data_IF_433588674745
#
_entry.id   IF_433588674745
#
_cell.length_a   1.000
_cell.length_b   1.000
_cell.length_c   1.000
_cell.angle_alpha   90.00
_cell.angle_beta   90.00
_cell.angle_gamma   90.00
#
_symmetry.space_group_name_H-M   'P 1'
#
loop_
_entity.id
_entity.type
_entity.pdbx_description
1 polymer ?
#
# COMPACT_ATOMS: atom_id res chain seq x y z
N UNK A 1 -1.34 -11.08 -6.96
CA UNK A 1 -0.13 -10.39 -5.44
C UNK A 1 -1.35 -10.39 -5.01
N UNK A 2 -0.64 -11.15 -3.74
CA UNK A 2 -1.39 -11.10 -2.10
C UNK A 2 -1.19 -9.39 -1.62
N UNK A 3 -1.76 -8.75 -0.88
CA UNK A 3 -1.93 -8.00 -0.13
C UNK A 3 -2.22 -7.81 1.27
N UNK A 4 -1.92 -7.91 2.81
CA UNK A 4 -2.06 -8.54 3.95
C UNK A 4 -2.11 -6.56 4.62
N UNK A 5 -2.86 -6.90 5.74
CA UNK A 5 -2.91 -5.41 6.29
C UNK A 5 -1.67 -5.01 6.79
N UNK A 6 -1.92 -3.58 7.46
CA UNK A 6 -0.02 -3.24 7.83
C UNK A 6 -0.35 -4.31 9.35
N UNK A 7 0.70 -4.22 10.01
CA UNK A 7 1.11 -5.26 11.18
C UNK A 7 0.55 -6.56 11.61
N UNK A 8 0.01 -7.08 10.47
CA UNK A 8 -0.62 -8.57 10.16
C UNK A 8 0.11 -9.82 10.19
N UNK A 9 1.33 -9.30 9.60
CA UNK A 9 2.62 -10.61 9.56
C UNK A 9 3.54 -10.52 10.65
N UNK A 10 3.43 -11.55 11.87
CA UNK A 10 5.06 -11.66 12.49
C UNK A 10 5.69 -11.85 12.19
N UNK A 11 6.97 -11.19 12.41
CA UNK A 11 8.40 -10.87 11.90
C UNK A 11 8.92 -12.41 11.39
N UNK A 12 8.56 -13.35 12.44
CA UNK A 12 9.46 -14.63 13.14
C UNK A 12 9.05 -15.37 11.57
N UNK A 13 7.53 -15.24 11.02
CA UNK A 13 6.98 -16.01 9.91
C UNK A 13 7.34 -15.14 8.86
N UNK A 14 7.84 -13.98 8.31
CA UNK A 14 7.73 -13.30 7.12
C UNK A 14 8.59 -14.24 6.36
N UNK A 15 10.25 -14.81 6.82
CA UNK A 15 11.18 -15.61 6.04
C UNK A 15 10.19 -16.81 5.36
N UNK A 16 9.32 -17.32 6.16
CA UNK A 16 8.47 -18.64 5.58
C UNK A 16 7.52 -18.18 4.63
N UNK A 17 6.55 -17.23 4.72
CA UNK A 17 5.70 -17.11 4.15
C UNK A 17 6.26 -16.63 2.76
N UNK A 18 7.63 -15.89 2.15
CA UNK A 18 8.11 -15.38 2.10
C UNK A 18 8.76 -16.63 0.99
N UNK A 19 9.11 -17.42 1.46
CA UNK A 19 9.59 -18.46 0.45
C UNK A 19 8.74 -19.42 0.14
N UNK A 20 7.36 -19.65 0.52
CA UNK A 20 6.32 -19.87 -0.20
C UNK A 20 5.60 -19.51 -1.09
N UNK A 21 5.60 -17.68 -1.08
CA UNK A 21 5.31 -17.21 -2.09
C UNK A 21 5.78 -17.61 -3.31
N UNK A 22 7.47 -17.20 -3.23
CA UNK A 22 8.51 -17.53 -4.05
C UNK A 22 8.46 -19.33 -4.73
N UNK A 23 8.10 -19.97 -4.14
CA UNK A 23 8.19 -21.01 -4.31
C UNK A 23 6.84 -21.57 -5.11
N UNK A 24 5.56 -20.95 -5.00
CA UNK A 24 4.51 -21.02 -5.84
C UNK A 24 5.00 -20.26 -7.36
N UNK A 25 6.18 -19.32 -7.48
CA UNK A 25 6.67 -18.65 -8.60
C UNK A 25 5.40 -17.88 -9.40
N UNK A 26 4.24 -17.43 -9.07
CA UNK A 26 3.02 -16.65 -9.67
C UNK A 26 3.06 -15.57 -8.85
N UNK A 27 3.43 -15.30 -7.52
CA UNK A 27 2.75 -14.31 -6.49
C UNK A 27 3.78 -13.42 -6.23
N UNK A 28 3.15 -12.53 -6.23
CA UNK A 28 4.11 -11.11 -5.19
C UNK A 28 3.65 -11.40 -4.07
N UNK A 29 3.74 -10.63 -2.59
CA UNK A 29 3.50 -10.56 -1.29
C UNK A 29 3.65 -9.22 -0.97
N UNK A 30 2.90 -8.57 -0.71
CA UNK A 30 3.17 -7.40 0.27
C UNK A 30 2.76 -7.87 1.47
N UNK A 31 3.23 -7.18 2.24
CA UNK A 31 2.67 -7.76 3.88
C UNK A 31 3.35 -6.60 5.20
N UNK A 32 2.16 -5.86 6.21
CA UNK A 32 2.54 -5.33 6.69
C UNK A 32 3.40 -6.27 7.93
N UNK A 33 4.22 -6.22 8.53
CA UNK A 33 5.16 -6.66 9.36
C UNK A 33 4.76 -6.15 10.67
N UNK A 34 4.37 -7.16 11.93
CA UNK A 34 4.24 -6.19 13.15
C UNK A 34 5.87 -5.58 13.67
N UNK A 35 6.04 -4.65 14.59
CA UNK A 35 7.04 -3.75 14.84
C UNK A 35 8.19 -4.18 15.01
N UNK A 36 9.42 -3.47 14.36
CA UNK A 36 10.59 -4.28 14.84
C UNK A 36 10.96 -3.16 16.04
N UNK A 37 11.42 -3.49 16.53
CA UNK A 37 11.59 -2.81 18.24
C UNK A 37 13.28 -3.59 18.34
N UNK A 38 14.30 -2.48 18.19
CA UNK A 38 15.64 -3.26 19.61
C UNK A 38 15.64 -2.40 20.59
N UNK A 39 15.10 -3.39 21.89
CA UNK A 39 14.91 -2.63 23.25
C UNK A 39 16.23 -1.90 23.82
N UNK A 40 17.57 -2.06 22.62
CA UNK A 40 18.41 -0.73 22.92
C UNK A 40 18.52 0.76 22.91
N UNK A 41 17.15 0.63 22.15
CA UNK A 41 16.94 1.86 21.67
C UNK A 41 15.03 2.37 21.63
N UNK A 42 14.42 3.60 22.08
CA UNK A 42 12.86 3.76 22.22
C UNK A 42 12.52 3.61 21.00
N UNK A 43 13.40 3.50 19.81
CA UNK A 43 12.33 3.53 18.71
C UNK A 43 11.77 2.01 18.09
N UNK A 44 10.66 2.35 17.50
CA UNK A 44 10.52 1.50 16.65
C UNK A 44 9.56 1.46 15.39
N UNK A 45 9.67 0.92 14.32
CA UNK A 45 9.92 0.76 13.00
C UNK A 45 8.41 0.06 12.81
N UNK A 46 7.41 0.42 11.48
CA UNK A 46 6.59 0.21 11.24
C UNK A 46 6.52 -0.29 9.64
N UNK A 47 7.04 -1.26 9.28
CA UNK A 47 7.25 -1.70 8.02
C UNK A 47 6.62 -2.79 7.29
N UNK A 48 6.03 -2.51 5.90
CA UNK A 48 6.14 -3.33 5.26
C UNK A 48 7.00 -3.64 4.30
N UNK A 49 6.65 -5.00 3.45
CA UNK A 49 7.50 -5.37 2.62
C UNK A 49 6.70 -6.20 1.53
N UNK A 50 7.35 -5.89 0.17
CA UNK A 50 6.89 -6.60 -0.85
C UNK A 50 7.87 -7.35 -1.22
N UNK A 51 7.69 -8.56 -1.51
CA UNK A 51 8.24 -9.92 -1.97
C UNK A 51 7.64 -9.83 -3.45
N UNK A 52 8.20 -9.79 -4.56
CA UNK A 52 8.17 -10.21 -5.89
C UNK A 52 8.95 -11.09 -6.45
N UNK A 53 8.39 -11.68 -7.52
CA UNK A 53 8.92 -13.28 -7.73
C UNK A 53 10.18 -12.63 -9.15
N UNK A 54 11.17 -12.82 -9.11
CA UNK A 54 11.71 -12.65 -10.37
C UNK A 54 11.91 -14.04 -11.05
N UNK A 55 13.06 -13.62 -12.24
CA UNK A 55 13.20 -14.72 -12.97
C UNK A 55 14.49 -15.82 -12.10
N UNK A 56 13.89 -17.26 -12.84
CA UNK A 56 15.16 -18.04 -12.68
C UNK A 56 14.10 -18.96 -10.79
N UNK A 57 13.31 -18.54 -10.76
CA UNK A 57 12.75 -18.70 -9.07
C UNK A 57 13.12 -17.80 -7.71
N UNK A 58 13.55 -16.66 -8.19
CA UNK A 58 14.51 -15.60 -7.50
C UNK A 58 13.67 -14.86 -7.12
N UNK A 59 13.75 -14.04 -6.04
CA UNK A 59 12.97 -13.35 -5.31
C UNK A 59 13.57 -11.74 -5.04
N UNK A 60 13.27 -10.43 -5.08
CA UNK A 60 13.51 -9.42 -4.63
C UNK A 60 12.29 -9.18 -3.65
N UNK A 61 13.42 -8.58 -2.68
CA UNK A 61 11.88 -8.04 -1.44
C UNK A 61 12.60 -6.38 -1.08
N UNK A 62 11.71 -5.63 -1.10
CA UNK A 62 11.69 -4.34 -0.84
C UNK A 62 10.55 -3.94 0.18
N UNK A 63 11.60 -3.01 1.18
CA UNK A 63 11.25 -2.66 2.42
C UNK A 63 10.39 -0.89 2.05
N UNK A 64 9.51 -0.83 2.46
CA UNK A 64 9.00 0.24 2.63
C UNK A 64 9.14 0.76 4.49
N UNK A 65 9.23 1.45 5.43
CA UNK A 65 9.33 2.13 6.41
C UNK A 65 8.14 3.41 6.54
N UNK A 66 7.38 3.14 7.59
CA UNK A 66 6.41 4.39 7.92
C UNK A 66 6.95 5.60 8.85
N UNK A 67 6.47 6.45 7.89
CA UNK A 67 7.57 7.84 8.51
C UNK A 67 6.89 8.18 9.63
N UNK A 68 5.49 8.70 9.87
CA UNK A 68 4.62 9.77 9.86
C UNK A 68 3.37 8.73 10.68
N UNK A 69 3.74 8.15 11.77
CA UNK A 69 2.60 7.45 12.89
C UNK A 69 1.33 8.35 12.67
N UNK A 70 -0.01 7.20 12.63
CA UNK A 70 -1.04 8.00 13.48
C UNK A 70 -1.16 8.90 14.67
N UNK A 71 -2.17 9.58 14.76
CA UNK A 71 -2.10 10.47 16.31
C UNK A 71 -2.04 9.38 17.47
N UNK A 72 -2.92 8.59 17.35
CA UNK A 72 -3.66 7.45 18.19
C UNK A 72 -2.37 6.56 18.21
N UNK A 73 -1.87 6.16 17.28
CA UNK A 73 -0.33 5.36 17.55
C UNK A 73 0.47 5.49 18.25
N UNK A 74 0.92 6.84 18.11
CA UNK A 74 2.18 7.42 18.50
C UNK A 74 1.34 7.63 20.24
N UNK A 75 0.57 7.81 20.40
CA UNK A 75 -0.44 8.28 21.52
C UNK A 75 0.00 6.47 22.23
N UNK A 76 -0.81 5.87 21.53
CA UNK A 76 -0.83 4.29 22.58
C UNK A 76 0.92 3.80 23.05
N UNK A 77 1.83 3.85 22.04
CA UNK A 77 3.32 3.30 21.97
C UNK A 77 3.69 4.33 22.90
N UNK A 78 3.33 5.92 23.19
CA UNK A 78 4.14 6.54 24.15
C UNK A 78 3.59 6.25 25.49
N UNK A 79 2.57 4.78 25.87
CA UNK A 79 1.58 4.37 26.88
C UNK A 79 2.65 3.35 27.57
N UNK A 80 3.12 2.62 26.60
CA UNK A 80 4.17 1.70 27.01
C UNK A 80 5.32 1.88 27.65
N UNK A 81 5.69 0.19 28.48
CA UNK A 81 6.56 0.82 29.40
C UNK A 81 7.87 -0.21 29.32
N UNK A 82 8.78 0.16 28.74
CA UNK A 82 9.56 1.41 28.79
C UNK A 82 8.60 1.96 27.53
N UNK A 83 9.00 3.35 27.92
CA UNK A 83 8.52 4.51 26.40
C UNK A 83 8.80 3.93 25.33
N UNK A 84 7.74 3.92 24.15
CA UNK A 84 8.49 3.64 22.84
C UNK A 84 8.29 4.98 21.87
N UNK A 85 8.65 5.20 20.75
CA UNK A 85 8.47 5.99 20.09
C UNK A 85 8.57 5.92 18.21
N UNK A 86 8.20 6.28 17.20
CA UNK A 86 8.81 6.55 16.04
C UNK A 86 9.86 7.43 16.06
N UNK A 87 10.86 6.91 15.11
CA UNK A 87 12.33 7.46 15.04
C UNK A 87 11.52 9.11 14.41
N UNK A 88 12.57 10.17 14.23
CA UNK A 88 12.10 11.70 14.66
C UNK A 88 11.98 11.41 13.00
N UNK A 89 11.00 12.36 12.33
CA UNK A 89 10.86 12.61 10.97
C UNK A 89 12.28 12.88 10.26
N UNK A 90 12.51 12.27 9.40
CA UNK A 90 13.52 12.97 8.38
C UNK A 90 13.60 14.59 8.06
N UNK A 91 14.88 15.33 8.23
CA UNK A 91 14.72 16.54 7.70
C UNK A 91 14.12 16.58 6.50
N UNK A 92 14.49 15.73 5.40
CA UNK A 92 14.52 15.96 4.55
C UNK A 92 13.42 14.86 3.44
N UNK A 93 13.02 15.63 2.49
CA UNK A 93 11.60 14.72 1.72
C UNK A 93 12.38 13.35 1.25
N UNK A 94 12.70 12.53 1.24
CA UNK A 94 13.40 11.35 1.21
C UNK A 94 12.09 10.95 0.28
N UNK A 95 12.43 10.47 -1.30
CA UNK A 95 11.37 9.99 -2.28
C UNK A 95 10.84 8.70 -1.82
N UNK A 96 9.43 8.53 -1.75
CA UNK A 96 9.20 7.15 -1.86
C UNK A 96 9.71 5.97 -3.06
N UNK A 97 9.72 5.27 -1.98
CA UNK A 97 10.53 4.02 -2.93
C UNK A 97 8.88 3.47 -4.37
N UNK A 98 9.62 3.54 -5.62
CA UNK A 98 8.60 3.46 -6.98
C UNK A 98 9.42 1.76 -7.14
N UNK A 99 8.66 0.52 -7.26
CA UNK A 99 9.21 -0.38 -7.65
C UNK A 99 9.09 -0.95 -9.15
N UNK A 100 9.76 -0.88 -10.55
CA UNK A 100 9.00 -1.52 -11.35
C UNK A 100 9.27 -3.02 -11.51
N UNK A 101 8.20 -3.63 -11.81
CA UNK A 101 7.24 -5.08 -11.83
C UNK A 101 7.08 -5.06 -13.09
N UNK A 102 6.73 -6.73 -13.63
CA UNK A 102 5.98 -6.91 -14.43
C UNK A 102 4.44 -6.45 -13.82
N UNK A 103 4.13 -6.36 -12.88
CA UNK A 103 2.97 -5.33 -12.25
C UNK A 103 2.54 -4.62 -12.56
N UNK A 104 3.69 -3.47 -13.50
CA UNK A 104 3.79 -2.21 -13.38
C UNK A 104 4.93 -1.54 -12.55
N UNK A 105 4.54 0.22 -12.59
CA UNK A 105 5.36 0.60 -11.01
C UNK A 105 4.57 1.13 -9.75
N UNK A 106 4.74 -0.08 -8.71
CA UNK A 106 4.13 0.50 -7.61
C UNK A 106 4.84 1.05 -6.87
N UNK A 107 3.91 1.50 -5.63
CA UNK A 107 4.66 1.74 -4.20
C UNK A 107 3.19 1.39 -3.88
N UNK A 108 4.11 1.64 -2.19
CA UNK A 108 3.57 1.51 -0.90
C UNK A 108 3.37 2.95 -0.15
N UNK A 109 1.85 3.17 0.04
CA UNK A 109 1.88 4.18 1.58
C UNK A 109 1.28 3.38 2.41
N UNK A 110 1.75 3.25 3.78
CA UNK A 110 0.97 2.71 4.79
C UNK A 110 0.44 3.76 5.86
N UNK A 111 -1.46 3.17 5.65
CA UNK A 111 -2.34 3.44 6.91
C UNK A 111 -2.37 5.13 6.75
N UNK A 112 -1.65 5.75 7.70
CA UNK A 112 -2.05 7.31 7.99
C UNK A 112 -1.22 8.02 6.57
N UNK A 113 -0.34 7.41 5.76
CA UNK A 113 0.45 8.04 4.89
C UNK A 113 -0.60 8.69 3.38
N UNK A 114 -1.40 7.73 3.66
CA UNK A 114 -2.47 8.15 2.60
C UNK A 114 -2.95 9.46 2.99
N UNK A 115 -3.22 9.81 4.18
CA UNK A 115 -3.69 11.36 4.48
C UNK A 115 -2.46 12.27 3.95
N UNK A 116 -1.76 12.08 3.84
CA UNK A 116 -0.29 13.52 4.39
C UNK A 116 -0.66 13.00 2.19
N UNK A 117 -0.78 14.44 2.45
CA UNK A 117 -0.59 15.06 0.19
C UNK A 117 0.95 15.38 -0.20
N UNK A 118 1.58 15.60 0.75
CA UNK A 118 2.89 15.32 0.01
C UNK A 118 3.59 13.67 -0.06
N UNK A 119 2.99 13.10 0.35
CA UNK A 119 3.73 11.87 0.19
C UNK A 119 2.91 11.46 -1.09
N UNK A 120 1.29 11.59 -1.21
CA UNK A 120 1.06 11.31 -2.38
C UNK A 120 1.47 12.15 -3.09
N UNK A 121 1.84 13.31 -3.49
CA UNK A 121 2.46 14.34 -4.42
C UNK A 121 3.54 13.44 -5.19
N UNK A 122 4.17 13.51 -4.05
CA UNK A 122 5.85 12.47 -4.33
C UNK A 122 5.09 11.45 -5.54
N UNK A 123 4.27 10.57 -5.60
CA UNK A 123 4.09 9.51 -6.52
C UNK A 123 3.57 10.01 -8.02
N UNK A 124 3.12 11.42 -8.19
CA UNK A 124 2.59 11.75 -9.61
C UNK A 124 3.56 11.35 -10.26
N UNK A 125 2.78 10.68 -11.49
CA UNK A 125 3.27 10.22 -12.89
C UNK A 125 4.75 9.01 -12.41
N UNK A 126 4.43 8.90 -11.69
CA UNK A 126 5.69 7.68 -11.10
C UNK A 126 5.15 6.40 -10.97
N UNK A 127 4.12 5.82 -10.64
CA UNK A 127 3.34 4.92 -10.27
C UNK A 127 1.83 4.25 -10.86
N UNK A 128 1.95 2.75 -11.25
CA UNK A 128 0.45 2.50 -11.88
C UNK A 128 -0.44 2.44 -10.57
N UNK A 129 0.61 1.19 -9.61
CA UNK A 129 -0.35 0.92 -8.42
C UNK A 129 0.07 1.67 -7.27
N UNK A 130 -0.88 2.09 -6.35
CA UNK A 130 -0.52 2.39 -4.85
C UNK A 130 -0.91 1.23 -4.08
N UNK A 131 -0.62 0.79 -3.04
CA UNK A 131 -0.99 -0.71 -1.81
C UNK A 131 -0.61 0.14 -0.90
N UNK A 132 -1.87 0.19 -0.35
CA UNK A 132 -2.02 1.00 0.76
C UNK A 132 -2.38 0.11 2.12
N UNK A 133 -1.18 -1.10 3.26
CA UNK A 133 -1.60 -2.03 3.72
C UNK A 133 -2.25 -1.05 5.21
N UNK A 134 -3.44 -0.57 5.49
CA UNK A 134 -3.88 -0.32 6.87
C UNK A 134 -4.38 -0.96 7.88
N UNK A 135 -4.33 -0.33 9.32
CA UNK A 135 -4.76 -0.47 10.43
C UNK A 135 -5.91 0.34 10.96
N UNK A 136 -6.65 0.59 10.32
CA UNK A 136 -7.94 2.03 10.12
C UNK A 136 -9.02 1.41 10.51
N UNK A 137 -9.93 2.32 12.12
CA UNK A 137 -10.74 2.57 12.49
C UNK A 137 -11.94 3.41 11.48
N UNK A 138 -11.44 4.65 10.78
CA UNK A 138 -11.96 5.26 10.05
C UNK A 138 -12.28 5.14 8.63
N UNK A 139 -13.18 4.52 8.28
CA UNK A 139 -13.31 3.83 6.84
C UNK A 139 -14.17 4.57 6.20
N UNK A 140 -14.79 5.41 6.49
CA UNK A 140 -15.44 6.23 5.28
C UNK A 140 -14.71 7.81 5.50
N UNK A 141 -13.87 7.88 5.67
CA UNK A 141 -12.74 9.33 5.56
C UNK A 141 -12.15 8.65 4.89
N UNK A 142 -11.66 7.50 4.38
CA UNK A 142 -10.73 6.76 3.48
C UNK A 142 -11.30 6.41 2.11
N UNK A 143 -12.98 6.44 2.11
CA UNK A 143 -13.24 6.49 0.78
C UNK A 143 -12.86 7.38 -0.44
N UNK A 144 -13.15 8.98 0.74
CA UNK A 144 -12.41 10.26 0.21
C UNK A 144 -11.00 10.29 -0.16
N UNK A 145 -10.42 9.59 0.51
CA UNK A 145 -8.70 9.17 0.61
C UNK A 145 -8.48 8.85 -0.49
N UNK A 146 -8.62 7.53 -0.85
CA UNK A 146 -8.75 6.36 -1.85
C UNK A 146 -9.22 7.22 -3.28
N UNK A 147 -9.91 7.99 -3.34
CA UNK A 147 -10.61 8.64 -4.83
C UNK A 147 -10.07 10.05 -4.97
N UNK A 148 -9.36 10.83 -4.07
CA UNK A 148 -8.60 11.96 -4.08
C UNK A 148 -7.34 11.51 -4.87
N UNK A 149 -6.73 10.30 -3.45
CA UNK A 149 -5.11 9.68 -4.46
C UNK A 149 -4.99 9.49 -5.60
N UNK A 150 -5.93 8.21 -5.76
CA UNK A 150 -6.56 7.92 -7.39
C UNK A 150 -6.97 8.63 -8.53
N UNK A 151 -7.80 9.79 -8.35
CA UNK A 151 -7.36 11.02 -8.89
C UNK A 151 -5.87 11.86 -9.21
N UNK A 152 -5.53 12.17 -8.48
CA UNK A 152 -4.81 13.25 -8.71
C UNK A 152 -3.26 12.14 -8.92
N UNK A 153 -3.16 10.75 -8.28
CA UNK A 153 -1.69 10.29 -8.67
C UNK A 153 -2.12 9.24 -10.37
N UNK A 154 -3.35 9.35 -10.75
CA UNK A 154 -3.94 9.03 -11.95
C UNK A 154 -3.73 7.46 -12.19
N UNK A 155 -3.62 6.43 -10.81
CA UNK A 155 -3.25 5.50 -10.65
C UNK A 155 -3.85 4.57 -9.93
N UNK A 156 -4.34 2.93 -9.96
CA UNK A 156 -5.15 2.11 -9.21
C UNK A 156 -4.82 2.13 -7.72
N UNK A 157 -5.22 2.55 -6.65
CA UNK A 157 -5.19 2.38 -5.45
C UNK A 157 -6.03 0.77 -4.62
N UNK A 158 -5.19 0.18 -3.89
CA UNK A 158 -5.52 -0.60 -3.29
C UNK A 158 -4.98 -0.67 -1.86
N UNK A 159 -6.39 -1.12 -1.26
CA UNK A 159 -6.28 -0.98 0.36
C UNK A 159 -6.44 -2.25 0.70
N UNK A 160 -5.86 -2.79 1.90
CA UNK A 160 -6.14 -4.00 2.63
C UNK A 160 -6.03 -3.65 4.21
N UNK A 161 -7.14 -3.47 4.75
CA UNK A 161 -7.47 -3.27 5.84
C UNK A 161 -7.53 -4.30 6.26
N UNK A 162 -7.22 -4.21 8.47
CA UNK A 162 -7.35 -5.11 9.30
C UNK A 162 -8.92 -5.44 9.08
N UNK A 163 -9.15 -7.06 9.50
CA UNK A 163 -10.46 -7.30 9.37
C UNK A 163 -11.19 -7.29 9.81
N UNK A 164 -10.78 -6.98 11.33
CA UNK A 164 -12.16 -6.33 12.40
C UNK A 164 -12.12 -4.87 12.22
N UNK A 165 -12.06 -4.20 11.49
CA UNK A 165 -12.39 -2.98 11.03
C UNK A 165 -13.31 -2.99 9.57
N UNK A 166 -12.22 -3.60 8.51
CA UNK A 166 -12.79 -4.17 7.14
C UNK A 166 -12.90 -3.05 6.36
N UNK A 167 -13.73 -2.84 5.16
CA UNK A 167 -13.14 -1.90 4.55
C UNK A 167 -12.08 -2.17 3.16
N UNK A 168 -11.92 -3.34 2.85
CA UNK A 168 -10.36 -3.86 1.97
C UNK A 168 -11.23 -3.29 0.32
N UNK A 169 -10.28 -2.77 -0.41
CA UNK A 169 -10.89 -1.87 -1.82
C UNK A 169 -10.08 -1.69 -2.87
N UNK A 170 -10.07 -2.12 -3.86
CA UNK A 170 -8.99 -1.54 -4.93
C UNK A 170 -10.20 -0.52 -6.03
N UNK A 171 -9.32 0.36 -6.16
CA UNK A 171 -10.38 1.77 -6.71
C UNK A 171 -9.29 2.00 -8.03
N UNK A 172 -10.10 2.32 -9.35
CA UNK A 172 -9.19 2.67 -10.64
C UNK A 172 -9.59 4.28 -11.51
N UNK A 173 -9.04 5.15 -11.69
CA UNK A 173 -9.50 6.03 -12.42
C UNK A 173 -9.92 6.20 -13.85
N UNK A 174 -11.25 5.19 -13.67
CA UNK A 174 -11.86 5.12 -15.04
C UNK A 174 -13.20 6.07 -14.80
N UNK A 175 -13.11 6.46 -16.90
CA UNK A 175 -14.44 7.16 -16.67
C UNK A 175 -15.52 6.53 -16.23
N UNK A 176 -16.45 6.07 -16.16
CA UNK A 176 -17.74 5.86 -15.54
C UNK A 176 -17.75 5.63 -14.09
N UNK A 177 -18.49 6.16 -13.80
CA UNK A 177 -18.32 6.13 -12.02
C UNK A 177 -18.19 4.64 -11.49
N UNK A 178 -19.20 3.50 -12.22
CA UNK A 178 -19.60 2.36 -11.69
C UNK A 178 -18.27 1.06 -11.68
N UNK A 179 -17.67 1.47 -12.88
CA UNK A 179 -16.42 1.12 -13.13
C UNK A 179 -15.17 1.42 -12.11
N UNK A 180 -14.88 2.47 -11.21
CA UNK A 180 -13.76 3.15 -10.25
C UNK A 180 -13.90 1.81 -9.58
N UNK A 181 -14.83 1.71 -8.70
CA UNK A 181 -14.41 0.16 -7.50
C UNK A 181 -14.72 -0.92 -8.17
N UNK A 182 -13.46 -1.56 -8.38
CA UNK A 182 -13.10 -2.91 -8.89
C UNK A 182 -13.19 -3.70 -7.95
N UNK A 183 -12.89 -3.15 -6.68
CA UNK A 183 -13.61 -4.50 -5.35
C UNK A 183 -13.87 -3.60 -4.01
N UNK A 184 -15.02 -4.37 -3.29
CA UNK A 184 -15.21 -3.90 -2.08
C UNK A 184 -15.38 -4.43 -1.10
N UNK A 185 -15.25 -4.92 0.21
CA UNK A 185 -15.13 -5.57 1.30
C UNK A 185 -15.43 -5.11 2.21
N UNK A 186 -16.63 -5.01 2.70
CA UNK A 186 -17.26 -4.41 3.93
C UNK A 186 -17.31 -5.19 5.36
N UNK A 187 -17.59 -6.52 5.20
CA UNK A 187 -17.95 -7.10 6.31
C UNK A 187 -16.69 -7.04 7.45
N UNK A 188 -17.10 -7.08 8.53
CA UNK A 188 -16.11 -6.96 10.20
C UNK A 188 -16.14 -8.20 10.67
N UNK A 189 -14.84 -8.00 11.21
CA UNK A 189 -14.52 -9.53 11.86
C UNK A 189 -14.77 -10.45 11.10
N UNK A 190 -14.25 -10.56 10.00
CA UNK A 190 -14.32 -11.44 8.71
C UNK A 190 -12.69 -11.58 8.20
N UNK A 191 -11.83 -12.77 8.32
CA UNK A 191 -11.21 -13.25 7.55
C UNK A 191 -10.89 -14.08 6.15
N UNK A 192 -11.19 -13.11 5.29
CA UNK A 192 -11.48 -13.61 3.89
C UNK A 192 -10.33 -12.55 3.05
N UNK A 193 -9.96 -13.32 2.03
CA UNK A 193 -9.95 -12.99 0.73
C UNK A 193 -10.21 -12.56 -0.62
N UNK A 194 -10.12 -11.39 -0.90
CA UNK A 194 -10.80 -10.71 -2.24
C UNK A 194 -9.87 -10.84 -3.28
N UNK A 195 -10.43 -11.42 -4.47
CA UNK A 195 -9.42 -11.72 -5.66
C UNK A 195 -10.18 -10.15 -6.69
N UNK A 196 -9.76 -9.25 -7.18
CA UNK A 196 -9.93 -8.95 -8.21
C UNK A 196 -8.86 -8.61 -9.17
N UNK A 197 -9.19 -8.65 -10.25
CA UNK A 197 -8.80 -8.82 -11.75
C UNK A 197 -8.48 -6.92 -11.58
N UNK A 198 -7.19 -6.44 -12.28
CA UNK A 198 -6.65 -5.03 -12.22
C UNK A 198 -6.31 -5.09 -13.69
N UNK A 199 -7.09 -3.89 -14.39
CA UNK A 199 -6.38 -3.91 -15.80
C UNK A 199 -5.67 -2.77 -15.90
N UNK A 200 -4.18 -3.70 -15.12
CA UNK A 200 -3.00 -2.87 -15.77
C UNK A 200 -2.72 -2.17 -16.94
N UNK A 201 -2.42 -3.66 -17.90
CA UNK A 201 -2.24 -3.61 -19.44
C UNK A 201 -2.50 -1.85 -19.77
N UNK A 202 -3.85 -1.64 -19.80
CA UNK A 202 -4.57 -0.88 -19.97
C UNK A 202 -4.64 0.37 -19.64
N UNK A 203 -3.94 0.49 -18.11
CA UNK A 203 -3.57 2.01 -17.72
C UNK A 203 -2.31 2.36 -18.24
N UNK A 204 -1.50 1.60 -17.85
CA UNK A 204 0.22 1.98 -18.84
C UNK A 204 -0.24 2.09 -20.00
N UNK A 205 -1.06 1.22 -20.78
CA UNK A 205 -0.66 1.66 -22.29
C UNK A 205 -1.50 3.25 -22.64
N UNK A 206 -2.51 3.69 -21.79
CA UNK A 206 -3.32 5.11 -21.79
C UNK A 206 -2.43 6.09 -21.15
N UNK A 207 -1.55 5.72 -19.91
CA UNK A 207 -0.31 6.49 -19.76
C UNK A 207 0.93 7.08 -20.21
N UNK A 208 1.13 5.46 -21.27
CA UNK A 208 2.16 6.16 -22.69
C UNK A 208 1.66 6.52 -23.82
N UNK A 209 0.32 7.03 -23.58
CA UNK A 209 -0.48 7.90 -24.67
C UNK A 209 -1.09 7.48 -26.18
N UNK A 210 -1.31 6.24 -25.83
CA UNK A 210 -2.37 5.10 -26.35
C UNK A 210 -3.60 5.37 -26.60
N UNK A 211 -4.50 5.22 -27.67
CA UNK A 211 -5.52 5.25 -27.43
C UNK A 211 -6.51 4.75 -26.72
N UNK A 212 -6.35 4.52 -25.53
CA UNK A 212 -7.00 3.61 -25.36
C UNK A 212 -8.09 3.84 -24.02
N UNK A 213 -9.65 3.68 -24.27
CA UNK A 213 -10.76 4.34 -23.67
C UNK A 213 -11.19 4.09 -22.41
N UNK A 214 -11.92 4.51 -21.54
CA UNK A 214 -12.01 4.44 -20.45
C UNK A 214 -11.65 4.78 -19.25
N UNK A 215 -10.62 5.53 -19.20
CA UNK A 215 -10.16 5.81 -18.73
C UNK A 215 -10.07 7.45 -18.17
N UNK A 216 -10.01 8.17 -16.92
CA UNK A 216 -10.26 9.23 -16.72
C UNK A 216 -9.45 10.24 -17.65
N UNK A 217 -9.11 11.64 -17.91
CA UNK A 217 -8.06 12.00 -18.24
C UNK A 217 -7.12 12.62 -17.33
N UNK A 218 -6.19 12.55 -17.96
CA UNK A 218 -4.65 12.95 -16.89
C UNK A 218 -4.44 14.19 -16.19
N UNK A 219 -4.22 13.82 -15.38
CA UNK A 219 -4.22 15.65 -14.31
C UNK A 219 -3.56 16.54 -15.16
N UNK A 220 -3.74 17.80 -14.99
CA UNK A 220 -2.96 18.53 -15.51
C UNK A 220 -1.46 18.62 -15.64
N UNK A 221 -0.70 18.27 -14.39
CA UNK A 221 0.85 18.26 -14.29
C UNK A 221 1.11 16.95 -14.52
N UNK A 222 0.58 16.06 -15.19
CA UNK A 222 0.69 14.86 -15.50
C UNK A 222 2.51 14.88 -16.25
N UNK A 223 3.31 14.59 -15.65
CA UNK A 223 4.57 14.24 -16.46
C UNK A 223 4.83 14.16 -18.20
#
# INVERSE_FOLDING_TARGET
>A
MLVLPELSLPRRWFRNVSNHVVRLGRFGLVAGLEYLHDPRHPHVSNQVFAVLPGPFSSAAAWPWTKRLPAREEGLQLGKLKPTVSFPPAPSSSVPRTVVKSPWGSLSVLICSELIEARRVADLLGRVDVVLCPAWNTDTSSYDHLIQSAGFQLHSIIAIANNGHYSDCRAWAPRSERWERDLCRLIERDVDDVVHVDIPLASLVAFHAGQPVKGWMPLPPDWP
#
